data_IF_074167442603
#
_entry.id   IF_074167442603
#
_cell.length_a   1.000
_cell.length_b   1.000
_cell.length_c   1.000
_cell.angle_alpha   90.00
_cell.angle_beta   90.00
_cell.angle_gamma   90.00
#
_symmetry.space_group_name_H-M   'P 1'
#
loop_
_entity.id
_entity.type
_entity.pdbx_description
1 polymer ?
#
# COMPACT_ATOMS: atom_id res chain seq x y z
N UNK A 1 -2.55 -28.49 5.80
CA UNK A 1 -1.38 -29.13 5.49
C UNK A 1 -1.63 -30.33 4.98
N UNK A 2 -0.60 -30.66 3.93
CA UNK A 2 -0.72 -31.69 3.23
C UNK A 2 -0.03 -32.96 4.29
N UNK A 3 -0.71 -33.73 4.35
CA UNK A 3 -0.70 -34.99 6.12
C UNK A 3 1.00 -35.10 5.27
N UNK A 4 1.49 -35.42 3.89
CA UNK A 4 3.02 -35.58 3.82
C UNK A 4 3.91 -34.20 4.01
N UNK A 5 3.35 -33.21 4.00
CA UNK A 5 4.67 -32.09 4.40
C UNK A 5 4.29 -32.18 5.60
N UNK A 6 3.61 -32.40 6.51
CA UNK A 6 3.58 -32.87 8.15
C UNK A 6 4.24 -33.80 8.58
N UNK A 7 4.27 -34.82 7.64
CA UNK A 7 5.58 -36.14 7.90
C UNK A 7 7.08 -35.46 7.09
N UNK A 8 7.08 -35.24 6.34
CA UNK A 8 8.43 -34.22 5.91
C UNK A 8 8.79 -33.41 6.74
N UNK A 9 8.36 -32.93 7.75
CA UNK A 9 8.64 -31.64 8.59
C UNK A 9 8.49 -31.82 10.14
N UNK A 10 8.02 -33.12 10.35
CA UNK A 10 8.24 -33.71 12.03
C UNK A 10 9.65 -34.11 12.28
N UNK A 11 9.99 -34.32 13.12
CA UNK A 11 11.27 -35.19 13.88
C UNK A 11 11.00 -36.32 13.97
N UNK A 12 9.62 -36.97 13.74
CA UNK A 12 9.04 -38.12 14.37
C UNK A 12 9.86 -39.21 12.84
N UNK A 13 9.70 -40.40 13.56
CA UNK A 13 10.04 -41.66 12.82
C UNK A 13 9.39 -41.92 11.18
N UNK A 14 10.11 -41.54 10.42
CA UNK A 14 9.27 -41.54 9.15
C UNK A 14 8.62 -43.10 8.71
N UNK A 15 8.88 -44.14 9.45
CA UNK A 15 8.85 -45.18 9.06
C UNK A 15 7.21 -45.70 9.41
N UNK A 16 6.81 -44.83 11.05
CA UNK A 16 5.38 -45.43 11.96
C UNK A 16 4.60 -44.14 11.09
N UNK A 17 5.03 -43.06 10.36
CA UNK A 17 3.96 -42.28 10.20
C UNK A 17 3.60 -42.91 8.78
N UNK A 18 4.45 -43.14 8.18
CA UNK A 18 4.02 -44.02 6.52
C UNK A 18 3.31 -45.12 6.62
N UNK A 19 3.34 -45.90 7.60
CA UNK A 19 2.20 -46.85 7.86
C UNK A 19 1.19 -46.24 8.53
N UNK A 20 1.21 -45.39 8.77
CA UNK A 20 -0.66 -44.38 8.64
C UNK A 20 -0.81 -44.14 7.87
N UNK A 21 -0.08 -43.32 7.28
CA UNK A 21 -0.83 -43.09 5.94
C UNK A 21 -1.36 -43.99 4.60
N UNK A 22 -0.26 -45.29 4.94
CA UNK A 22 -0.65 -46.69 4.08
C UNK A 22 -2.24 -46.85 4.11
N UNK A 23 -2.88 -47.06 5.38
CA UNK A 23 -4.16 -47.46 5.61
C UNK A 23 -5.39 -46.09 5.17
N UNK A 24 -4.61 -45.20 4.75
CA UNK A 24 -5.94 -44.40 4.18
C UNK A 24 -5.74 -44.50 2.45
N UNK A 25 -6.72 -45.36 2.01
CA UNK A 25 -6.68 -45.95 0.72
C UNK A 25 -6.59 -44.51 -0.59
N UNK A 26 -7.50 -43.65 0.46
CA UNK A 26 -7.84 -42.88 -0.57
C UNK A 26 -7.96 -41.14 0.20
N UNK A 27 -6.99 -40.34 -0.50
CA UNK A 27 -6.99 -38.96 0.03
C UNK A 27 -7.65 -38.39 -0.55
N UNK A 28 -8.21 -37.58 0.16
CA UNK A 28 -8.71 -35.85 -0.47
C UNK A 28 -8.37 -35.01 0.13
N UNK A 29 -7.99 -34.43 -0.83
CA UNK A 29 -7.03 -33.04 -0.89
C UNK A 29 -7.99 -31.94 -0.68
N UNK A 30 -8.25 -31.25 -0.10
CA UNK A 30 -8.84 -29.55 -0.13
C UNK A 30 -7.77 -28.82 -0.80
N UNK A 31 -8.00 -28.44 -1.37
CA UNK A 31 -6.95 -27.48 -2.72
C UNK A 31 -7.77 -25.87 -2.04
N UNK A 32 -6.95 -25.19 -1.52
CA UNK A 32 -7.31 -23.63 -1.75
C UNK A 32 -8.47 -22.99 -2.49
N UNK A 33 -8.35 -23.65 -4.02
CA UNK A 33 -8.91 -23.20 -5.06
C UNK A 33 -10.59 -23.04 -4.72
N UNK A 34 -11.35 -23.29 -3.93
CA UNK A 34 -12.12 -23.39 -3.62
C UNK A 34 -12.99 -22.46 -2.27
N UNK A 35 -11.90 -21.57 -1.69
CA UNK A 35 -12.30 -20.79 -0.56
C UNK A 35 -13.16 -19.72 -0.88
N UNK A 36 -13.23 -19.45 -2.38
CA UNK A 36 -13.98 -18.26 -2.58
C UNK A 36 -15.25 -18.41 -2.90
N UNK A 37 -15.64 -20.01 -3.51
CA UNK A 37 -16.64 -20.85 -3.02
C UNK A 37 -17.58 -21.12 -1.77
N UNK A 38 -16.94 -21.53 -0.54
CA UNK A 38 -17.19 -21.49 0.73
C UNK A 38 -17.80 -20.31 1.06
N UNK A 39 -16.68 -19.11 0.81
CA UNK A 39 -17.21 -17.57 1.70
C UNK A 39 -18.48 -17.28 0.56
N UNK A 40 -18.32 -16.79 -0.54
CA UNK A 40 -19.51 -17.45 -1.38
C UNK A 40 -21.05 -17.83 -0.93
N UNK A 41 -20.90 -18.94 -0.63
CA UNK A 41 -22.09 -19.85 -0.76
C UNK A 41 -22.69 -19.86 0.89
N UNK A 42 -22.01 -19.68 1.59
CA UNK A 42 -22.03 -19.42 2.83
C UNK A 42 -21.94 -18.58 4.04
N UNK A 43 -20.68 -17.77 3.46
CA UNK A 43 -20.51 -16.40 4.50
C UNK A 43 -21.66 -15.14 3.48
N UNK A 44 -21.38 -15.17 2.76
CA UNK A 44 -22.03 -13.91 1.65
C UNK A 44 -23.50 -14.15 0.87
N UNK A 45 -24.03 -15.35 1.08
CA UNK A 45 -25.63 -15.95 0.75
C UNK A 45 -26.64 -15.01 0.94
N UNK A 46 -27.12 -14.44 0.07
CA UNK A 46 -28.39 -13.66 0.42
C UNK A 46 -29.95 -14.51 -0.47
N UNK A 47 -30.63 -13.58 0.07
CA UNK A 47 -32.18 -14.33 -0.60
C UNK A 47 -31.97 -13.55 -1.80
N UNK A 48 -32.79 -13.72 -2.80
CA UNK A 48 -33.24 -13.51 -4.17
C UNK A 48 -33.76 -12.32 -4.34
N UNK A 49 -34.66 -11.55 -3.32
CA UNK A 49 -34.42 -10.21 -3.14
C UNK A 49 -33.93 -9.07 -2.46
N UNK A 50 -33.30 -9.52 -1.78
CA UNK A 50 -31.42 -9.21 -1.25
C UNK A 50 -30.48 -8.68 -2.59
N UNK A 51 -30.61 -9.78 -3.01
CA UNK A 51 -29.61 -9.94 -4.78
C UNK A 51 -30.22 -8.65 -5.35
N UNK A 52 -31.65 -9.10 -5.86
CA UNK A 52 -32.00 -8.18 -6.89
C UNK A 52 -32.14 -6.79 -6.58
N UNK A 53 -32.18 -6.30 -5.17
CA UNK A 53 -31.86 -5.21 -4.41
C UNK A 53 -30.41 -4.41 -4.77
N UNK A 54 -29.89 -5.11 -4.75
CA UNK A 54 -28.21 -4.70 -5.00
C UNK A 54 -28.04 -4.41 -6.04
N UNK A 55 -28.49 -5.21 -7.44
CA UNK A 55 -28.09 -5.50 -8.90
C UNK A 55 -29.04 -3.83 -8.77
N UNK A 56 -30.08 -3.76 -8.37
CA UNK A 56 -30.92 -2.20 -8.88
C UNK A 56 -30.12 -0.90 -8.33
N UNK A 57 -29.41 -1.02 -6.84
CA UNK A 57 -28.75 -0.72 -6.20
C UNK A 57 -27.39 0.25 -6.72
N UNK A 58 -26.70 -0.71 -7.82
CA UNK A 58 -25.66 -0.91 -8.20
C UNK A 58 -25.71 0.05 -9.86
N UNK A 59 -26.64 -0.75 -9.92
CA UNK A 59 -27.11 -0.04 -11.66
C UNK A 59 -27.62 1.85 -11.64
N UNK A 60 -28.55 1.84 -10.39
CA UNK A 60 -28.55 3.34 -10.12
C UNK A 60 -27.54 4.32 -10.15
N UNK A 61 -26.18 3.59 -9.43
CA UNK A 61 -24.65 3.92 -8.23
C UNK A 61 -23.66 3.84 -9.54
N UNK A 62 -24.27 3.12 -10.38
CA UNK A 62 -22.56 2.96 -10.73
C UNK A 62 -21.48 3.57 -11.19
N UNK A 63 -21.98 4.75 -11.50
CA UNK A 63 -20.26 5.70 -11.29
C UNK A 63 -19.97 5.80 -10.22
N UNK A 64 -20.58 6.42 -8.99
CA UNK A 64 -19.99 6.75 -7.88
C UNK A 64 -19.58 5.51 -7.34
N UNK A 65 -20.14 4.13 -7.63
CA UNK A 65 -19.68 2.86 -7.13
C UNK A 65 -18.26 2.65 -7.66
N UNK A 66 -17.89 3.31 -8.74
CA UNK A 66 -16.95 3.11 -9.71
C UNK A 66 -15.57 4.33 -9.54
N UNK A 67 -16.44 5.33 -8.98
CA UNK A 67 -14.86 6.45 -8.36
C UNK A 67 -14.62 6.31 -7.16
N UNK A 68 -15.11 5.78 -6.31
CA UNK A 68 -15.42 5.39 -5.09
C UNK A 68 -14.69 3.85 -4.51
N UNK A 69 -14.70 3.30 -5.30
CA UNK A 69 -13.97 1.91 -5.04
C UNK A 69 -13.01 1.60 -5.57
N UNK A 70 -12.94 1.62 -7.38
CA UNK A 70 -12.12 1.21 -8.08
C UNK A 70 -10.72 2.03 -7.88
N UNK A 71 -9.75 0.84 -6.96
CA UNK A 71 -8.41 1.47 -6.86
C UNK A 71 -7.40 1.40 -8.17
N UNK A 72 -6.66 2.24 -8.36
CA UNK A 72 -5.32 2.21 -8.96
C UNK A 72 -4.04 1.64 -9.25
N UNK A 73 -4.80 0.52 -9.39
CA UNK A 73 -3.32 -0.71 -9.82
C UNK A 73 -3.69 -1.19 -11.01
N UNK A 74 -1.99 -2.32 -11.55
CA UNK A 74 -1.86 -3.06 -12.64
C UNK A 74 -2.84 -4.11 -12.23
N UNK A 75 -3.39 -4.54 -10.95
CA UNK A 75 -3.93 -5.51 -11.09
C UNK A 75 -5.50 -5.24 -10.69
N UNK A 76 -6.56 -6.31 -11.54
CA UNK A 76 -8.02 -6.09 -11.64
C UNK A 76 -8.27 -5.91 -10.44
N UNK A 77 -8.75 -4.59 -9.95
CA UNK A 77 -9.16 -4.59 -8.45
C UNK A 77 -10.92 -3.58 -8.87
N UNK A 78 -11.41 -3.94 -9.49
CA UNK A 78 -12.61 -3.30 -10.06
C UNK A 78 -13.76 -4.15 -9.63
N UNK A 79 -14.93 -3.75 -9.36
CA UNK A 79 -16.24 -4.86 -9.86
C UNK A 79 -16.59 -5.01 -11.29
N UNK A 80 -16.80 -6.00 -11.96
CA UNK A 80 -16.66 -5.89 -13.00
C UNK A 80 -18.08 -6.05 -13.43
N UNK A 81 -19.03 -6.54 -12.77
CA UNK A 81 -20.55 -6.82 -12.91
C UNK A 81 -21.51 -6.39 -11.81
N UNK A 82 -22.82 -6.31 -12.01
CA UNK A 82 -23.56 -6.01 -10.75
C UNK A 82 -23.97 -7.00 -10.09
N UNK A 83 -23.82 -8.38 -11.33
CA UNK A 83 -23.96 -9.52 -10.19
C UNK A 83 -22.47 -9.75 -9.19
N UNK A 84 -21.52 -9.80 -10.02
CA UNK A 84 -20.34 -9.66 -9.08
C UNK A 84 -20.56 -9.05 -8.28
N UNK A 85 -20.94 -7.64 -7.88
CA UNK A 85 -21.15 -6.66 -6.87
C UNK A 85 -22.24 -7.65 -5.84
N UNK A 86 -23.43 -7.94 -6.36
CA UNK A 86 -24.24 -8.26 -5.62
C UNK A 86 -23.94 -9.45 -5.06
N UNK A 87 -23.25 -10.55 -5.43
CA UNK A 87 -22.60 -11.62 -4.62
C UNK A 87 -21.22 -11.50 -3.50
N UNK A 88 -20.66 -10.42 -3.79
CA UNK A 88 -19.66 -10.00 -2.79
C UNK A 88 -20.02 -9.36 -1.97
N UNK A 89 -20.78 -8.29 -1.81
CA UNK A 89 -21.24 -7.42 -0.87
C UNK A 89 -21.63 -7.85 0.36
N UNK A 90 -20.91 -7.22 1.30
CA UNK A 90 -20.81 -5.64 1.39
C UNK A 90 -18.79 -5.81 1.14
N UNK A 91 -18.27 -6.48 0.51
CA UNK A 91 -17.21 -6.54 -0.08
C UNK A 91 -17.33 -6.70 -1.60
N UNK A 92 -15.60 -5.83 -1.91
CA UNK A 92 -15.62 -6.13 -3.24
C UNK A 92 -15.02 -6.97 -3.48
N UNK A 93 -15.11 -7.94 -4.60
CA UNK A 93 -14.28 -8.99 -4.84
C UNK A 93 -12.92 -8.78 -4.89
N UNK A 94 -12.19 -8.08 -5.12
CA UNK A 94 -10.95 -7.31 -5.36
C UNK A 94 -10.39 -7.48 -3.63
N UNK A 95 -10.89 -7.14 -2.56
CA UNK A 95 -10.46 -7.60 -1.54
C UNK A 95 -10.37 -9.05 -0.78
N UNK A 96 -10.86 -9.69 -1.78
CA UNK A 96 -10.31 -11.10 -1.10
C UNK A 96 -9.04 -11.67 -1.77
N UNK A 97 -8.60 -10.75 -3.02
CA UNK A 97 -7.47 -10.86 -3.62
C UNK A 97 -6.31 -9.78 -2.74
N UNK A 98 -6.52 -9.06 -2.17
CA UNK A 98 -5.75 -8.04 -1.15
C UNK A 98 -5.57 -8.64 0.28
N UNK A 99 -6.47 -9.51 0.43
CA UNK A 99 -6.62 -10.15 1.83
C UNK A 99 -5.96 -11.79 1.51
N UNK A 100 -5.74 -12.48 0.76
CA UNK A 100 -5.15 -13.46 0.59
C UNK A 100 -3.92 -13.43 0.43
N UNK A 101 -3.17 -12.24 0.06
CA UNK A 101 -1.78 -11.55 -0.47
C UNK A 101 -1.35 -11.00 0.79
N UNK A 102 -2.24 -10.17 1.86
CA UNK A 102 -1.78 -9.75 2.95
C UNK A 102 -1.81 -10.87 4.22
N UNK A 103 -2.48 -11.82 4.01
CA UNK A 103 -2.08 -13.29 5.00
C UNK A 103 -1.32 -13.82 4.79
N UNK A 104 -0.74 -14.10 3.39
CA UNK A 104 0.25 -14.88 3.18
C UNK A 104 2.03 -14.17 3.63
N UNK A 105 1.78 -12.85 3.10
CA UNK A 105 2.87 -11.94 3.29
C UNK A 105 3.05 -11.92 5.17
N UNK A 106 2.25 -11.65 5.91
CA UNK A 106 2.16 -11.48 7.02
C UNK A 106 2.52 -12.94 8.09
N UNK A 107 2.56 -13.57 7.29
CA UNK A 107 3.00 -15.18 7.77
C UNK A 107 3.59 -16.23 7.03
N UNK A 108 5.16 -16.11 6.92
CA UNK A 108 6.00 -16.05 6.13
C UNK A 108 6.19 -18.02 5.93
N UNK A 109 5.91 -18.84 6.77
CA UNK A 109 5.84 -19.94 7.05
C UNK A 109 5.34 -21.43 6.59
N UNK A 110 4.09 -20.91 6.22
CA UNK A 110 2.89 -21.76 5.55
C UNK A 110 1.49 -21.45 4.94
N UNK A 111 1.93 -21.73 3.62
CA UNK A 111 1.75 -20.76 2.71
C UNK A 111 0.07 -21.01 2.01
N UNK A 112 -0.99 -22.45 2.23
CA UNK A 112 -1.65 -22.44 1.54
C UNK A 112 -2.92 -22.37 2.21
N UNK A 113 -3.03 -23.49 3.00
CA UNK A 113 -4.06 -23.74 4.22
C UNK A 113 -3.74 -22.97 5.40
N UNK A 114 -3.36 -22.54 5.94
CA UNK A 114 -3.56 -21.16 6.68
C UNK A 114 -4.22 -19.84 5.94
N UNK A 115 -3.70 -19.54 5.12
CA UNK A 115 -4.43 -18.27 4.62
C UNK A 115 -6.07 -18.64 3.77
N UNK A 116 -6.33 -19.91 3.44
CA UNK A 116 -7.64 -20.24 3.27
C UNK A 116 -8.15 -20.15 4.64
N UNK A 117 -8.03 -20.83 5.58
CA UNK A 117 -8.80 -20.76 6.68
C UNK A 117 -8.65 -18.85 7.42
N UNK A 118 -7.87 -18.68 7.28
CA UNK A 118 -7.48 -17.31 7.75
C UNK A 118 -8.39 -16.43 6.79
N UNK A 119 -8.75 -16.75 5.46
CA UNK A 119 -9.83 -15.62 4.77
C UNK A 119 -11.05 -15.90 4.58
N UNK A 120 -11.35 -17.50 5.34
CA UNK A 120 -13.07 -17.71 6.38
C UNK A 120 -12.97 -16.74 7.63
N UNK A 121 -12.20 -17.33 8.23
CA UNK A 121 -12.52 -16.40 10.00
C UNK A 121 -12.29 -15.28 9.37
N UNK A 122 -11.86 -14.32 8.86
CA UNK A 122 -11.77 -13.01 8.71
C UNK A 122 -12.67 -12.20 7.99
N UNK A 123 -13.29 -13.14 7.26
CA UNK A 123 -14.65 -12.64 6.30
C UNK A 123 -16.01 -12.73 7.76
N UNK A 124 -15.99 -13.74 8.28
CA UNK A 124 -16.46 -14.26 9.28
C UNK A 124 -16.79 -13.09 10.16
N UNK A 125 -15.59 -12.94 10.92
CA UNK A 125 -15.31 -11.59 12.08
C UNK A 125 -15.71 -10.16 11.42
N UNK A 126 -15.11 -9.88 10.32
CA UNK A 126 -15.42 -8.34 9.44
C UNK A 126 -17.29 -8.45 9.73
N UNK A 127 -18.15 -9.54 8.84
CA UNK A 127 -19.31 -9.51 9.13
C UNK A 127 -19.98 -9.34 10.48
N UNK A 128 -19.63 -10.16 11.26
CA UNK A 128 -20.08 -10.17 12.91
C UNK A 128 -19.68 -8.82 13.57
N UNK A 129 -18.38 -8.35 13.56
CA UNK A 129 -17.93 -7.64 14.40
C UNK A 129 -18.24 -6.14 13.80
N UNK A 130 -17.83 -6.09 12.18
CA UNK A 130 -17.67 -4.75 11.78
C UNK A 130 -18.72 -4.31 10.81
N UNK A 131 -19.78 -4.95 10.82
CA UNK A 131 -20.35 -4.16 9.38
C UNK A 131 -21.79 -4.83 10.39
N UNK A 132 -21.86 -5.78 10.94
CA UNK A 132 -23.40 -6.19 12.08
C UNK A 132 -24.41 -5.06 12.01
N UNK A 133 -23.59 -3.97 12.37
CA UNK A 133 -24.45 -2.56 13.04
C UNK A 133 -24.57 -1.37 11.63
N UNK A 134 -23.81 -1.73 10.64
CA UNK A 134 -23.78 -0.52 9.80
C UNK A 134 -25.15 -0.88 8.83
N UNK A 135 -24.74 0.53 8.37
CA UNK A 135 -26.57 0.81 7.43
C UNK A 135 -26.24 0.01 6.19
N UNK A 136 -27.47 0.05 5.47
CA UNK A 136 -27.51 -0.96 4.25
C UNK A 136 -26.88 0.13 3.19
N UNK A 137 -26.26 -0.65 2.41
CA UNK A 137 -25.25 0.09 1.44
C UNK A 137 -23.90 0.22 1.25
N UNK A 138 -23.45 0.37 3.07
CA UNK A 138 -22.30 0.23 3.59
C UNK A 138 -21.59 -0.82 2.75
N UNK A 139 -19.84 -0.30 2.14
CA UNK A 139 -18.65 -1.23 2.08
C UNK A 139 -17.84 -1.56 3.40
N UNK A 140 -17.52 -2.67 2.82
CA UNK A 140 -16.90 -3.37 4.16
C UNK A 140 -15.07 -2.09 3.75
N UNK A 141 -14.37 -1.30 4.71
CA UNK A 141 -13.43 -0.65 4.75
C UNK A 141 -12.05 -1.61 5.17
N UNK A 142 -10.93 -1.26 4.39
CA UNK A 142 -9.52 -1.49 4.37
C UNK A 142 -9.48 -2.52 5.86
N UNK A 143 -9.30 -1.00 6.72
CA UNK A 143 -8.83 -1.03 7.93
C UNK A 143 -9.91 -2.08 8.79
N UNK A 144 -11.15 -2.64 8.50
CA UNK A 144 -11.79 -3.17 8.99
C UNK A 144 -11.57 -4.97 8.62
N UNK A 145 -10.86 -4.81 7.87
CA UNK A 145 -10.20 -6.48 7.07
C UNK A 145 -9.08 -6.76 7.94
N UNK A 146 -8.10 -5.16 7.94
CA UNK A 146 -6.94 -5.48 8.10
C UNK A 146 -7.13 -5.86 9.83
N UNK A 147 -8.31 -5.27 10.69
CA UNK A 147 -8.42 -5.35 11.76
C UNK A 147 -8.39 -7.31 12.57
N UNK A 148 -9.33 -7.83 11.71
CA UNK A 148 -9.77 -9.21 11.94
C UNK A 148 -8.91 -10.12 10.93
N UNK A 149 -8.15 -9.69 9.87
CA UNK A 149 -6.51 -10.31 9.53
C UNK A 149 -5.42 -10.87 10.54
N UNK A 150 -5.44 -9.30 11.29
CA UNK A 150 -3.92 -9.53 11.79
C UNK A 150 -3.89 -9.56 13.62
N UNK A 151 -4.22 -10.85 13.83
CA UNK A 151 -4.74 -10.85 15.15
C UNK A 151 -3.69 -10.50 16.77
N UNK A 152 -2.51 -10.94 15.90
CA UNK A 152 -1.08 -10.23 17.03
C UNK A 152 -0.16 -9.59 16.26
N UNK A 153 -0.57 -8.22 16.09
CA UNK A 153 0.65 -7.24 15.24
C UNK A 153 1.45 -6.78 16.15
N UNK A 154 3.05 -6.50 15.57
CA UNK A 154 3.90 -6.01 16.40
C UNK A 154 3.54 -5.10 17.42
N UNK A 155 4.77 -5.16 18.35
CA UNK A 155 4.37 -4.24 19.38
C UNK A 155 4.75 -2.18 18.53
N UNK A 156 5.81 -2.53 18.03
CA UNK A 156 6.18 -1.51 17.00
C UNK A 156 5.16 -0.44 16.02
N UNK A 157 4.40 -1.79 15.31
CA UNK A 157 3.37 -1.10 14.48
C UNK A 157 1.68 -0.73 15.74
N UNK A 158 1.85 -1.65 17.09
CA UNK A 158 0.72 -1.18 17.56
C UNK A 158 0.96 0.16 18.24
N UNK A 159 1.74 0.82 18.52
CA UNK A 159 2.71 2.25 18.98
C UNK A 159 2.57 3.19 18.24
N UNK A 160 2.91 2.73 16.76
CA UNK A 160 1.98 3.64 15.27
C UNK A 160 0.92 4.01 15.39
N UNK A 161 0.66 2.96 15.41
CA UNK A 161 -1.29 2.88 15.25
C UNK A 161 -1.60 3.78 16.32
N UNK A 162 -1.36 4.04 17.99
CA UNK A 162 -1.78 4.74 18.95
C UNK A 162 -0.83 6.11 18.66
N UNK A 163 -0.08 6.29 18.24
CA UNK A 163 0.70 7.34 17.75
C UNK A 163 0.42 8.32 16.80
N UNK A 164 -0.95 7.46 15.68
CA UNK A 164 -1.50 8.45 14.59
C UNK A 164 -2.56 8.99 15.39
N UNK A 165 -3.37 7.74 16.07
CA UNK A 165 -4.27 7.99 16.83
C UNK A 165 -4.22 9.62 17.86
N UNK A 166 -3.22 9.46 18.64
CA UNK A 166 -3.08 10.77 19.06
C UNK A 166 -2.75 12.25 18.05
N UNK A 167 -2.04 12.09 17.54
CA UNK A 167 -1.36 13.21 16.80
C UNK A 167 -3.19 13.87 16.24
N UNK A 168 -3.84 13.10 15.30
CA UNK A 168 -4.52 13.19 14.39
C UNK A 168 -5.93 14.09 15.67
N UNK A 169 -6.43 13.37 16.67
CA UNK A 169 -7.06 13.45 17.59
C UNK A 169 -6.63 15.42 18.17
N UNK A 170 -5.57 15.35 18.69
CA UNK A 170 -5.20 16.57 18.86
C UNK A 170 -5.25 17.68 18.22
N UNK A 171 -5.02 17.17 17.04
CA UNK A 171 -5.39 18.25 15.51
C UNK A 171 -6.45 18.77 14.84
N UNK A 172 -7.78 17.83 15.69
CA UNK A 172 -9.18 18.13 15.66
C UNK A 172 -9.68 17.36 14.68
N UNK A 173 -8.66 16.79 13.08
CA UNK A 173 -9.09 15.57 12.67
C UNK A 173 -10.15 14.99 12.68
N UNK A 174 -10.95 14.51 11.43
CA UNK A 174 -12.41 14.21 11.42
C UNK A 174 -12.00 12.48 11.39
N UNK A 175 -10.79 12.26 11.00
CA UNK A 175 -9.81 11.18 10.50
C UNK A 175 -9.58 10.20 11.63
N UNK A 176 -9.70 9.01 12.06
CA UNK A 176 -9.51 8.07 12.96
C UNK A 176 -7.89 7.22 12.24
N UNK A 177 -6.56 7.66 12.89
CA UNK A 177 -5.30 7.70 12.69
C UNK A 177 -4.98 5.91 12.79
N UNK A 178 -5.60 5.33 13.77
CA UNK A 178 -5.56 3.66 13.57
C UNK A 178 -5.83 3.28 12.51
N UNK A 179 -7.65 3.66 11.84
CA UNK A 179 -7.81 3.67 10.82
C UNK A 179 -7.33 3.31 9.84
N UNK A 180 -7.01 4.75 9.68
CA UNK A 180 -6.04 5.19 8.84
C UNK A 180 -4.96 4.27 8.48
N UNK A 181 -3.84 3.72 9.61
CA UNK A 181 -2.61 3.20 9.19
C UNK A 181 -3.01 1.68 9.58
N UNK A 182 -4.52 1.53 9.78
CA UNK A 182 -4.47 -0.30 9.36
C UNK A 182 -4.92 -0.45 7.70
N UNK A 183 -5.66 0.59 7.48
CA UNK A 183 -6.13 0.70 5.55
C UNK A 183 -5.02 0.75 4.75
N UNK A 184 -3.55 1.44 5.47
CA UNK A 184 -2.47 1.66 4.71
C UNK A 184 -1.22 0.41 4.63
N UNK A 185 -1.48 -0.26 6.07
CA UNK A 185 -0.92 -1.51 5.93
C UNK A 185 -1.38 -2.69 4.95
N UNK A 186 -2.90 -2.67 5.42
CA UNK A 186 -3.73 -3.86 4.50
C UNK A 186 -3.14 -3.88 3.03
N UNK A 187 -3.16 -2.45 2.45
CA UNK A 187 -2.71 -1.86 1.17
C UNK A 187 -1.08 -2.20 0.76
N UNK A 188 -0.32 -1.80 1.76
CA UNK A 188 1.76 -2.05 2.08
C UNK A 188 1.53 -3.84 1.51
N UNK A 189 0.97 -4.29 2.61
CA UNK A 189 1.37 -5.79 2.79
C UNK A 189 1.16 -6.59 1.98
N UNK A 190 0.22 -6.48 0.73
CA UNK A 190 -0.86 -7.18 -0.01
C UNK A 190 0.37 -7.18 -1.12
N UNK A 191 0.75 -6.03 -1.52
CA UNK A 191 1.64 -5.54 -2.25
C UNK A 191 1.39 -5.64 -3.93
N UNK A 192 -0.09 -5.68 -4.02
CA UNK A 192 -1.11 -5.59 -4.67
C UNK A 192 -1.31 -4.22 -5.17
N UNK A 193 -1.46 -3.18 -4.61
CA UNK A 193 -1.89 -2.21 -4.19
C UNK A 193 -0.96 -0.98 -3.62
N UNK A 194 -0.31 -0.20 -4.22
CA UNK A 194 0.10 0.89 -4.31
C UNK A 194 -0.66 1.36 -2.82
N UNK A 195 -0.08 1.74 -1.45
CA UNK A 195 -0.77 3.25 -1.04
C UNK A 195 -0.86 4.61 -1.12
N UNK A 196 -1.42 4.88 -2.20
CA UNK A 196 -1.13 6.39 -2.47
C UNK A 196 -2.63 6.76 -1.92
N UNK A 197 -3.12 8.52 -2.18
CA UNK A 197 -4.17 9.22 -1.19
C UNK A 197 -4.88 8.56 -1.77
N UNK A 198 -5.49 8.48 -3.24
CA UNK A 198 -6.67 7.86 -3.74
C UNK A 198 -6.93 6.37 -3.35
N UNK A 199 -5.68 5.34 -3.41
CA UNK A 199 -6.22 4.16 -3.04
C UNK A 199 -6.63 4.15 -1.83
N UNK A 200 -5.88 4.72 -0.90
CA UNK A 200 -5.85 4.62 0.88
C UNK A 200 -7.26 5.08 0.98
N UNK A 201 -8.03 6.44 0.21
CA UNK A 201 -9.19 7.09 0.57
C UNK A 201 -10.27 6.09 0.20
N UNK A 202 -10.04 5.86 -0.77
CA UNK A 202 -11.47 4.52 -1.78
C UNK A 202 -11.07 3.27 -0.40
N UNK A 203 -10.43 2.45 -0.06
CA UNK A 203 -9.82 1.60 0.84
C UNK A 203 -10.38 1.99 2.36
N UNK A 204 -10.36 3.27 2.58
CA UNK A 204 -10.60 3.93 4.13
C UNK A 204 -12.07 4.03 4.05
N UNK A 205 -12.99 4.65 3.21
CA UNK A 205 -14.68 5.34 3.19
C UNK A 205 -15.22 3.44 3.52
N UNK A 206 -16.58 3.27 3.89
CA UNK A 206 -17.05 2.62 3.36
C UNK A 206 -18.73 2.92 3.12
N UNK A 207 -18.90 4.29 3.25
CA UNK A 207 -19.67 4.61 2.28
C UNK A 207 -19.67 5.21 0.79
N UNK A 208 -19.82 4.84 -0.37
CA UNK A 208 -19.90 5.95 -1.81
C UNK A 208 -19.93 7.43 -1.87
N UNK A 209 -20.66 7.41 -1.31
CA UNK A 209 -21.01 9.39 -0.88
C UNK A 209 -20.15 10.17 -0.65
N UNK A 210 -19.49 9.76 0.36
CA UNK A 210 -18.61 10.11 1.26
C UNK A 210 -17.06 10.49 0.69
N UNK A 211 -16.77 9.87 -0.60
CA UNK A 211 -15.26 9.53 -1.61
C UNK A 211 -14.76 11.12 -1.56
N UNK A 212 -15.53 12.47 -1.71
CA UNK A 212 -14.96 13.47 -2.54
C UNK A 212 -15.03 14.39 -1.27
N UNK A 213 -15.79 14.15 -0.01
CA UNK A 213 -15.42 14.88 1.27
C UNK A 213 -14.80 14.73 2.02
N UNK A 214 -14.33 13.48 2.02
CA UNK A 214 -13.36 12.61 2.96
C UNK A 214 -11.91 12.39 2.27
N UNK A 215 -11.70 12.50 1.44
CA UNK A 215 -10.61 12.51 0.78
C UNK A 215 -9.75 13.51 0.87
N UNK A 216 -10.07 15.15 0.99
CA UNK A 216 -8.96 16.29 1.42
C UNK A 216 -8.69 15.99 2.96
N UNK A 217 -9.54 15.31 3.63
CA UNK A 217 -9.42 15.45 5.29
C UNK A 217 -8.33 14.23 5.47
N UNK A 218 -8.50 13.20 4.58
CA UNK A 218 -7.16 12.06 4.68
C UNK A 218 -6.26 12.97 3.83
N UNK A 219 -5.76 13.45 3.07
CA UNK A 219 -4.55 14.16 2.65
C UNK A 219 -4.32 15.05 3.53
N UNK A 220 -4.94 16.14 4.14
CA UNK A 220 -4.53 16.42 5.65
C UNK A 220 -3.82 15.46 6.63
N UNK A 221 -4.73 14.30 6.79
CA UNK A 221 -4.17 13.62 7.71
C UNK A 221 -2.93 12.84 7.29
N UNK A 222 -2.50 12.53 6.24
CA UNK A 222 -1.38 11.87 5.63
C UNK A 222 -0.28 13.24 5.63
N UNK A 223 -0.61 14.10 5.37
CA UNK A 223 0.62 15.33 5.99
C UNK A 223 0.81 15.29 6.99
N UNK A 224 0.19 15.12 8.13
CA UNK A 224 0.04 15.85 9.53
C UNK A 224 1.26 14.72 10.03
N UNK A 225 0.88 13.19 9.48
CA UNK A 225 1.76 12.11 9.63
C UNK A 225 2.93 11.70 9.20
N UNK A 226 3.28 12.42 8.06
CA UNK A 226 4.62 12.27 7.55
C UNK A 226 5.66 13.57 8.31
N UNK A 227 4.87 15.01 8.28
CA UNK A 227 5.63 15.78 8.78
C UNK A 227 5.76 15.33 10.97
N UNK A 228 5.14 14.31 11.20
CA UNK A 228 5.79 13.88 12.74
C UNK A 228 6.01 12.41 12.46
N UNK A 229 7.01 12.21 11.14
CA UNK A 229 7.85 10.80 10.83
C UNK A 229 7.24 9.75 11.32
N UNK A 230 5.77 9.70 11.34
CA UNK A 230 5.42 8.46 11.75
C UNK A 230 4.82 7.59 9.75
N UNK A 231 4.93 8.53 8.79
CA UNK A 231 4.77 7.71 7.63
C UNK A 231 6.28 8.73 6.92
N UNK A 232 6.61 8.04 6.21
CA UNK A 232 7.36 8.63 4.72
C UNK A 232 6.65 8.44 3.59
N UNK A 233 6.85 9.44 2.43
CA UNK A 233 6.27 9.56 1.32
C UNK A 233 7.33 9.70 0.54
N UNK A 234 7.40 8.35 -0.46
CA UNK A 234 8.19 8.30 -1.45
C UNK A 234 7.84 8.14 -3.13
N UNK A 235 7.73 8.85 -3.77
CA UNK A 235 7.24 8.90 -5.37
C UNK A 235 6.09 8.25 -5.52
N UNK A 236 5.31 9.23 -4.25
CA UNK A 236 3.45 9.44 -4.36
C UNK A 236 2.63 8.11 -3.25
N UNK A 237 3.60 7.50 -2.92
CA UNK A 237 3.53 6.53 -2.18
C UNK A 237 3.88 6.44 -0.71
N UNK A 238 2.85 5.96 0.46
CA UNK A 238 2.86 5.80 1.97
C UNK A 238 3.50 5.12 2.64
N UNK A 239 4.36 4.95 2.92
CA UNK A 239 4.76 3.62 4.06
C UNK A 239 5.32 4.24 5.35
N UNK A 240 4.52 3.21 6.58
CA UNK A 240 4.74 3.31 7.88
C UNK A 240 6.22 3.28 8.02
N UNK A 241 6.44 4.26 8.59
CA UNK A 241 7.79 3.93 9.03
C UNK A 241 8.04 2.80 10.08
N UNK A 242 9.63 2.19 9.93
CA UNK A 242 10.03 1.56 11.42
C UNK A 242 10.46 2.33 12.70
N UNK A 243 10.90 1.92 14.01
CA UNK A 243 11.47 2.57 14.55
C UNK A 243 12.76 3.39 14.85
N UNK A 244 13.57 2.84 13.94
CA UNK A 244 14.56 3.32 13.03
C UNK A 244 14.47 4.22 12.20
N UNK A 245 13.91 3.98 11.06
CA UNK A 245 14.10 4.58 10.01
C UNK A 245 13.01 6.20 10.95
N UNK A 246 12.02 6.38 11.61
CA UNK A 246 11.56 7.38 12.26
C UNK A 246 12.28 8.28 13.11
N UNK A 247 13.38 7.45 13.80
CA UNK A 247 14.47 8.03 14.46
C UNK A 247 15.91 8.65 13.69
N UNK A 248 16.18 8.31 12.07
CA UNK A 248 16.70 8.48 11.78
C UNK A 248 16.34 9.34 10.60
N UNK A 249 15.05 9.85 10.39
CA UNK A 249 14.40 10.94 10.10
C UNK A 249 14.56 12.41 11.03
N UNK A 250 14.44 11.76 12.19
CA UNK A 250 14.94 12.95 12.95
C UNK A 250 15.81 13.73 13.29
N UNK A 251 17.00 12.73 13.02
CA UNK A 251 18.28 13.13 13.43
C UNK A 251 18.68 13.70 12.02
N UNK A 252 18.57 13.49 10.90
CA UNK A 252 17.98 14.38 9.44
C UNK A 252 17.34 15.78 9.95
N UNK A 253 16.61 15.86 10.36
CA UNK A 253 16.07 17.27 10.30
C UNK A 253 16.87 18.03 11.20
N UNK A 254 17.57 17.96 12.26
CA UNK A 254 18.62 18.50 12.74
C UNK A 254 19.84 18.39 12.19
N UNK A 255 19.99 18.15 11.35
CA UNK A 255 21.52 17.97 10.67
C UNK A 255 21.84 19.17 9.57
N UNK A 256 22.19 20.33 9.79
CA UNK A 256 22.58 21.49 9.25
C UNK A 256 23.40 20.82 7.94
N UNK A 257 23.35 20.44 6.66
CA UNK A 257 24.75 20.75 6.05
C UNK A 257 25.35 21.64 5.60
N UNK A 258 26.12 22.25 5.95
CA UNK A 258 27.11 23.20 5.84
C UNK A 258 27.11 23.62 4.62
N UNK A 259 27.24 25.05 4.23
CA UNK A 259 26.49 25.99 2.53
C UNK A 259 27.86 25.41 1.46
N UNK A 260 29.14 25.32 2.21
CA UNK A 260 29.93 24.72 1.26
C UNK A 260 29.87 23.68 1.08
N UNK A 261 29.60 22.30 1.55
CA UNK A 261 29.39 21.03 1.36
C UNK A 261 28.27 20.65 0.29
N UNK A 262 27.09 21.44 0.49
CA UNK A 262 26.01 21.56 -0.56
C UNK A 262 26.51 22.06 -1.83
N UNK A 263 27.38 23.28 -1.75
CA UNK A 263 27.66 23.71 -3.31
C UNK A 263 28.89 22.64 -3.79
N UNK A 264 29.76 22.18 -3.44
CA UNK A 264 30.73 21.14 -3.93
C UNK A 264 29.86 19.72 -4.18
N UNK A 265 28.86 19.78 -3.34
CA UNK A 265 28.19 17.84 -4.04
C UNK A 265 27.25 18.77 -5.15
N UNK A 266 26.43 19.78 -5.33
CA UNK A 266 26.39 20.52 -6.79
C UNK A 266 27.21 20.14 -7.49
N UNK A 267 28.66 21.00 -7.46
CA UNK A 267 29.12 20.99 -8.52
C UNK A 267 29.57 19.69 -8.82
N UNK A 268 29.99 18.38 -7.99
CA UNK A 268 29.89 17.43 -8.23
C UNK A 268 29.37 16.35 -9.03
N UNK A 269 27.56 16.53 -8.97
CA UNK A 269 26.42 16.10 -9.71
C UNK A 269 26.53 16.66 -11.29
N UNK A 270 26.60 18.41 -11.03
CA UNK A 270 27.00 19.13 -12.58
C UNK A 270 27.67 18.79 -12.90
N UNK A 271 29.47 18.14 -12.68
CA UNK A 271 30.38 17.55 -13.55
C UNK A 271 29.84 16.18 -13.60
N UNK A 272 29.70 15.09 -13.37
CA UNK A 272 29.08 13.80 -13.41
C UNK A 272 28.16 13.42 -14.53
N UNK A 273 26.74 14.24 -14.54
CA UNK A 273 25.75 14.67 -15.15
C UNK A 273 26.42 15.38 -16.75
N UNK A 274 27.05 16.29 -16.44
CA UNK A 274 27.98 16.91 -17.61
C UNK A 274 26.60 17.48 -18.56
N UNK A 275 26.25 18.36 -17.37
CA UNK A 275 25.29 19.28 -17.80
C UNK A 275 25.15 20.29 -18.82
N UNK A 276 26.94 21.09 -18.46
CA UNK A 276 26.95 22.74 -19.65
C UNK A 276 27.90 21.94 -20.31
N UNK A 277 28.00 20.70 -20.55
CA UNK A 277 28.69 19.97 -21.91
C UNK A 277 28.45 20.66 -23.00
N UNK A 278 27.04 20.97 -23.65
CA UNK A 278 26.45 21.46 -25.12
C UNK A 278 26.54 22.88 -24.79
N UNK A 279 26.60 23.76 -23.63
CA UNK A 279 26.31 24.82 -23.68
C UNK A 279 27.95 25.40 -23.82
N UNK A 280 28.93 24.85 -23.26
CA UNK A 280 30.58 24.79 -23.68
C UNK A 280 30.77 25.11 -24.97
N UNK A 281 30.27 24.85 -25.86
CA UNK A 281 30.02 25.58 -27.29
C UNK A 281 28.99 25.89 -28.18
N UNK A 282 28.94 27.33 -28.56
CA UNK A 282 28.20 27.65 -29.41
C UNK A 282 28.92 27.92 -30.93
N UNK A 283 28.03 27.66 -31.64
CA UNK A 283 28.32 27.62 -33.17
C UNK A 283 27.53 28.79 -34.34
N UNK A 284 27.93 29.98 -34.64
CA UNK A 284 27.55 30.56 -35.41
C UNK A 284 27.43 31.13 -36.99
N UNK A 285 27.09 30.14 -37.57
CA UNK A 285 27.51 29.62 -39.23
C UNK A 285 28.67 28.51 -39.06
N UNK A 286 29.77 28.97 -39.98
CA UNK A 286 31.23 28.53 -40.26
C UNK A 286 31.54 28.28 -38.68
N UNK A 287 31.25 29.34 -38.22
CA UNK A 287 32.36 29.56 -36.48
C UNK A 287 32.15 29.05 -35.33
N UNK A 288 32.69 28.79 -34.88
CA UNK A 288 32.80 27.65 -33.61
C UNK A 288 33.46 27.90 -32.33
N UNK A 289 32.63 28.75 -30.95
CA UNK A 289 33.06 29.18 -30.16
C UNK A 289 33.29 28.37 -28.80
N UNK A 290 34.24 28.23 -28.02
CA UNK A 290 34.40 27.48 -27.07
C UNK A 290 34.24 28.38 -25.87
N UNK A 291 33.78 27.85 -24.87
CA UNK A 291 34.13 28.51 -23.24
C UNK A 291 34.16 27.90 -22.56
N UNK A 292 35.03 28.21 -21.14
CA UNK A 292 35.00 27.25 -19.94
C UNK A 292 33.60 27.98 -19.24
N UNK A 293 33.00 26.78 -18.74
CA UNK A 293 31.78 27.13 -17.69
C UNK A 293 32.37 26.87 -16.33
N UNK A 294 32.57 27.97 -15.27
CA UNK A 294 32.89 27.98 -14.07
C UNK A 294 31.33 28.25 -13.15
N UNK A 295 32.01 27.51 -11.62
CA UNK A 295 30.61 28.05 -10.75
C UNK A 295 31.33 29.51 -10.39
N UNK A 296 30.45 30.03 -9.63
CA UNK A 296 30.74 31.17 -8.77
C UNK A 296 31.70 31.22 -7.97
N UNK A 297 32.38 30.34 -7.45
CA UNK A 297 34.08 29.89 -6.68
C UNK A 297 35.05 29.82 -7.96
N UNK A 298 34.52 29.98 -9.44
CA UNK A 298 35.86 29.65 -10.33
C UNK A 298 35.82 28.19 -10.50
N UNK A 299 35.04 27.31 -9.93
CA UNK A 299 35.50 26.41 -10.14
C UNK A 299 34.91 25.60 -11.97
N UNK A 300 35.79 24.98 -12.69
CA UNK A 300 35.53 24.18 -13.99
C UNK A 300 33.86 23.07 -13.98
N UNK A 301 33.14 23.49 -14.79
CA UNK A 301 31.66 22.73 -14.44
C UNK A 301 31.85 22.34 -15.74
N UNK A 302 32.29 22.63 -16.99
CA UNK A 302 32.38 22.06 -18.42
C UNK A 302 33.85 22.78 -18.93
N UNK A 303 34.78 21.96 -19.53
CA UNK A 303 36.14 22.50 -20.19
C UNK A 303 36.32 22.34 -21.83
N UNK A 304 35.67 23.34 -22.49
CA UNK A 304 35.78 23.08 -24.25
C UNK A 304 37.33 23.16 -24.79
N UNK A 305 38.24 23.64 -24.01
CA UNK A 305 39.44 24.26 -24.12
C UNK A 305 39.75 25.74 -24.68
N UNK A 306 39.01 26.47 -24.53
CA UNK A 306 39.22 27.82 -25.06
C UNK A 306 39.50 28.13 -23.46
N UNK A 307 40.45 29.14 -23.47
CA UNK A 307 41.27 29.46 -22.04
C UNK A 307 40.59 31.29 -22.23
N UNK A 308 40.37 31.87 -23.14
CA UNK A 308 40.40 33.36 -23.32
C UNK A 308 38.63 33.52 -22.97
N UNK A 309 37.48 32.72 -23.28
CA UNK A 309 36.23 33.07 -22.95
C UNK A 309 35.61 32.48 -22.11
N UNK A 310 34.72 32.85 -20.95
CA UNK A 310 34.65 32.16 -19.88
C UNK A 310 33.13 32.73 -19.53
N UNK A 311 31.93 31.62 -18.89
CA UNK A 311 31.18 31.87 -18.42
C UNK A 311 30.60 31.27 -17.58
N UNK A 312 30.36 32.54 -16.55
CA UNK A 312 29.93 32.32 -14.95
C UNK A 312 28.84 31.91 -14.46
N UNK A 313 28.30 30.65 -13.98
CA UNK A 313 27.18 30.11 -13.62
C UNK A 313 27.40 30.46 -11.95
N UNK A 314 25.88 31.33 -11.56
CA UNK A 314 25.83 31.89 -10.46
C UNK A 314 24.72 30.70 -9.57
N UNK A 315 24.98 29.59 -8.41
CA UNK A 315 23.83 29.24 -7.83
C UNK A 315 23.30 30.32 -7.04
N UNK A 316 21.82 30.24 -7.22
CA UNK A 316 20.81 30.82 -6.10
C UNK A 316 21.40 30.57 -4.52
#
# INVERSE_FOLDING_TARGET
EKLDDVINNANVNRSQLTKVTDRFKTKIHLESTEVDVIIRSRLLQKTEQAQRSLIEYYHKNEGLIADATNLKSSFPTKTESAEDFAIYYPFHKYQFDILQKFLFSSNALVATQIAARGMIITTFDVLRKQMREKELYSFTPGYAICAEAQTAPPIGLVNKYDTARKILKEKGGSIDGEKLLKTMHLLADSEVVAPTVENITKSYISDITSYYSVKPQIEDALALLVDAKVLLLTNNKYKITSDLEGKMLEEMKDFEVEHFSKKRELTNCIKEYKIFNQVATYNDGNDSFKFSVLSDQDDELAVSGSKHLKLSVYSL
#
